data_IF_177694002856
#
_entry.id   IF_177694002856
#
_cell.length_a   1.000
_cell.length_b   1.000
_cell.length_c   1.000
_cell.angle_alpha   90.00
_cell.angle_beta   90.00
_cell.angle_gamma   90.00
#
_symmetry.space_group_name_H-M   'P 1'
#
loop_
_entity.id
_entity.type
_entity.pdbx_description
1 polymer ?
#
# COMPACT_ATOMS: atom_id res chain seq x y z
N UNK A 1 -38.81 -5.63 -60.10
CA UNK A 1 -37.67 -6.71 -59.71
C UNK A 1 -36.04 -5.63 -59.94
N UNK A 2 -35.44 -5.43 -58.99
CA UNK A 2 -34.56 -4.51 -59.61
C UNK A 2 -33.51 -4.82 -59.32
N UNK A 3 -32.48 -5.35 -58.99
CA UNK A 3 -31.08 -6.04 -58.47
C UNK A 3 -30.31 -4.27 -58.54
N UNK A 4 -29.80 -3.76 -57.30
CA UNK A 4 -28.70 -3.01 -57.55
C UNK A 4 -27.90 -3.42 -56.54
N UNK A 5 -26.42 -3.94 -56.51
CA UNK A 5 -25.38 -4.70 -55.79
C UNK A 5 -24.68 -3.64 -55.09
N UNK A 6 -24.51 -3.07 -54.38
CA UNK A 6 -23.22 -2.39 -54.01
C UNK A 6 -22.02 -2.95 -53.48
N UNK A 7 -21.00 -3.40 -53.94
CA UNK A 7 -19.49 -3.59 -53.50
C UNK A 7 -19.09 -2.61 -53.01
N UNK A 8 -18.84 -2.51 -51.50
CA UNK A 8 -17.67 -1.57 -51.14
C UNK A 8 -17.08 -2.68 -50.05
N UNK A 9 -16.08 -3.80 -50.15
CA UNK A 9 -14.88 -3.33 -50.29
C UNK A 9 -14.44 -2.82 -48.87
N UNK A 10 -13.46 -3.51 -48.15
CA UNK A 10 -12.57 -2.82 -47.37
C UNK A 10 -12.75 -2.18 -45.97
N UNK A 11 -13.07 -2.86 -45.31
CA UNK A 11 -13.28 -2.47 -43.80
C UNK A 11 -13.14 -3.45 -42.35
N UNK A 12 -12.23 -4.67 -43.05
CA UNK A 12 -11.32 -5.70 -42.60
C UNK A 12 -9.93 -5.13 -42.55
N UNK A 13 -8.85 -4.56 -41.42
CA UNK A 13 -8.16 -3.86 -41.83
C UNK A 13 -6.95 -2.83 -41.38
N UNK A 14 -7.97 -2.33 -40.12
CA UNK A 14 -7.19 -2.01 -38.79
C UNK A 14 -7.55 -1.85 -37.72
N UNK A 15 -7.57 -3.76 -37.13
CA UNK A 15 -7.77 -3.97 -35.67
C UNK A 15 -6.05 -4.75 -35.67
N UNK A 16 -5.34 -4.46 -36.53
CA UNK A 16 -3.75 -4.39 -36.22
C UNK A 16 -2.80 -3.37 -36.43
N UNK A 17 -2.90 -2.46 -35.81
CA UNK A 17 -1.97 -1.38 -35.14
C UNK A 17 -1.90 -1.65 -33.67
N UNK A 18 -0.88 -2.15 -33.95
CA UNK A 18 -0.03 -1.52 -32.45
C UNK A 18 -0.65 -1.74 -30.85
N UNK A 19 -0.25 -3.23 -30.38
CA UNK A 19 0.05 -2.81 -29.10
C UNK A 19 1.07 -1.57 -28.61
N UNK A 20 0.48 -0.93 -27.59
CA UNK A 20 1.13 0.06 -27.17
C UNK A 20 0.81 1.35 -26.81
N UNK A 21 -0.69 1.23 -26.94
CA UNK A 21 -1.10 2.03 -25.69
C UNK A 21 -0.95 1.71 -24.28
N UNK A 22 0.42 2.06 -23.97
CA UNK A 22 1.12 1.69 -22.91
C UNK A 22 0.37 3.03 -21.60
N UNK A 23 -0.86 2.21 -20.91
CA UNK A 23 -1.36 2.63 -20.04
C UNK A 23 -0.80 3.46 -19.37
N UNK A 24 -0.76 4.82 -19.27
CA UNK A 24 0.12 5.28 -18.03
C UNK A 24 0.24 4.55 -17.04
N UNK A 25 1.16 3.79 -16.41
CA UNK A 25 1.35 3.28 -15.20
C UNK A 25 1.42 4.15 -14.38
N UNK A 26 -0.05 3.48 -13.39
CA UNK A 26 -0.84 4.56 -12.91
C UNK A 26 0.36 5.42 -12.05
N UNK A 27 0.25 6.87 -11.52
CA UNK A 27 0.62 7.68 -10.94
C UNK A 27 0.63 7.15 -9.55
N UNK A 28 1.76 7.37 -8.56
CA UNK A 28 1.95 6.82 -7.17
C UNK A 28 0.96 7.45 -6.53
N UNK A 29 0.41 6.48 -5.47
CA UNK A 29 -0.71 7.63 -4.79
C UNK A 29 -0.27 7.92 -3.81
N UNK A 30 -0.17 9.08 -3.07
CA UNK A 30 -0.04 9.61 -1.27
C UNK A 30 -1.25 9.38 -0.44
N UNK A 31 -0.42 9.09 0.82
CA UNK A 31 -2.07 9.01 1.69
C UNK A 31 -1.23 9.56 2.96
N UNK A 32 -2.48 10.04 3.43
CA UNK A 32 -2.25 10.41 4.82
C UNK A 32 -2.97 9.52 5.73
N UNK A 33 -2.42 8.82 6.39
CA UNK A 33 -3.27 8.31 7.69
C UNK A 33 -3.17 9.01 8.94
N UNK A 34 -4.38 9.21 9.78
CA UNK A 34 -4.45 9.88 10.99
C UNK A 34 -5.31 8.76 11.81
N UNK A 35 -4.70 8.58 13.26
CA UNK A 35 -5.16 7.38 14.07
C UNK A 35 -4.23 7.16 15.38
N UNK A 36 -4.89 6.27 15.78
CA UNK A 36 -3.96 5.67 17.02
C UNK A 36 -2.47 5.03 16.36
N UNK A 37 -1.13 5.61 17.07
CA UNK A 37 -0.18 5.25 16.93
C UNK A 37 -0.17 4.32 18.41
N UNK A 38 0.01 3.23 18.56
CA UNK A 38 -0.07 2.10 19.79
C UNK A 38 1.77 1.78 19.76
N UNK A 39 2.17 2.96 20.87
CA UNK A 39 3.32 2.65 21.70
C UNK A 39 2.72 1.36 22.50
N UNK A 40 3.27 0.27 22.87
CA UNK A 40 3.22 -0.44 23.81
C UNK A 40 5.01 0.22 24.54
N UNK A 41 4.66 0.32 26.03
CA UNK A 41 5.91 1.11 26.38
C UNK A 41 6.90 0.27 27.57
N UNK A 42 6.38 -1.10 27.87
CA UNK A 42 6.72 -1.94 28.89
C UNK A 42 7.00 -3.46 28.90
N UNK A 43 6.46 -4.24 27.66
CA UNK A 43 7.01 -5.11 27.64
C UNK A 43 5.63 -6.10 28.35
N UNK A 44 4.38 -5.35 29.54
CA UNK A 44 3.60 -6.48 30.20
C UNK A 44 2.42 -5.96 29.53
N UNK A 45 1.91 -5.43 28.36
CA UNK A 45 0.74 -5.05 27.97
C UNK A 45 -0.28 -3.84 28.27
N UNK A 46 0.76 -3.03 28.81
CA UNK A 46 0.13 -0.95 28.63
C UNK A 46 0.54 -0.84 27.01
N UNK A 47 -0.47 -1.03 26.53
CA UNK A 47 -0.83 -0.34 25.07
C UNK A 47 -1.54 1.00 25.44
N UNK A 48 -0.47 2.64 25.64
CA UNK A 48 -0.97 3.77 25.19
C UNK A 48 -1.37 4.16 23.64
N UNK A 49 -2.72 3.94 23.60
CA UNK A 49 -3.17 4.53 21.89
C UNK A 49 -2.44 6.13 22.21
N UNK A 50 -1.59 7.03 21.39
CA UNK A 50 -1.72 8.49 21.24
C UNK A 50 -1.71 8.08 19.32
N UNK A 51 -2.53 9.83 19.83
CA UNK A 51 -2.94 10.50 18.44
C UNK A 51 -1.80 10.31 17.66
N UNK A 52 -1.67 10.11 16.43
CA UNK A 52 -0.39 10.56 15.49
C UNK A 52 -0.53 9.94 13.95
N UNK A 53 0.00 9.88 13.03
CA UNK A 53 -0.14 10.25 11.81
C UNK A 53 1.20 9.42 11.27
N UNK A 54 1.09 8.53 9.77
CA UNK A 54 1.59 8.04 8.99
C UNK A 54 1.53 8.14 7.51
N UNK A 55 2.80 8.49 6.70
CA UNK A 55 2.54 8.05 5.13
C UNK A 55 2.42 7.01 4.55
N UNK A 56 1.82 6.84 3.54
CA UNK A 56 1.43 5.31 2.86
C UNK A 56 1.85 6.34 1.27
N UNK A 57 2.68 5.68 0.80
CA UNK A 57 2.66 5.83 -0.75
C UNK A 57 2.82 4.48 -1.59
N UNK A 58 2.17 4.40 -2.29
CA UNK A 58 1.62 3.23 -3.11
C UNK A 58 2.29 3.13 -4.79
N UNK A 59 3.17 2.68 -5.30
CA UNK A 59 3.52 3.14 -6.52
C UNK A 59 3.11 1.39 -7.04
N UNK A 60 1.90 1.62 -7.98
CA UNK A 60 1.90 0.69 -8.45
C UNK A 60 2.95 0.22 -9.88
N UNK A 61 3.89 1.26 -10.45
CA UNK A 61 4.56 0.65 -11.05
C UNK A 61 5.82 -0.25 -10.83
N UNK A 62 6.07 0.08 -9.66
CA UNK A 62 7.30 -0.59 -8.81
C UNK A 62 6.75 -1.70 -8.40
N UNK A 63 5.58 -1.80 -8.39
CA UNK A 63 4.24 -3.00 -7.43
C UNK A 63 5.04 -2.48 -5.82
N UNK A 64 5.61 -1.20 -5.23
CA UNK A 64 5.77 -1.07 -4.13
C UNK A 64 4.98 -0.46 -3.45
N UNK A 65 4.96 -0.64 -1.91
CA UNK A 65 4.57 0.09 -1.07
C UNK A 65 5.23 0.77 0.26
N UNK A 66 5.10 1.88 0.56
CA UNK A 66 6.28 2.73 1.41
C UNK A 66 5.17 3.16 2.30
N UNK A 67 6.15 2.38 3.63
CA UNK A 67 5.62 3.35 4.83
C UNK A 67 5.90 4.02 5.06
N UNK A 68 6.03 5.44 6.34
CA UNK A 68 7.12 6.10 7.27
C UNK A 68 6.16 6.38 8.01
N UNK A 69 6.91 5.95 9.35
CA UNK A 69 6.67 5.63 10.53
C UNK A 69 7.59 6.53 11.54
N UNK A 70 6.98 6.91 12.87
CA UNK A 70 7.50 7.61 14.05
C UNK A 70 8.83 6.40 14.21
N UNK A 71 8.19 5.27 14.25
CA UNK A 71 8.93 4.31 15.06
C UNK A 71 10.21 4.12 14.08
N UNK A 72 9.89 3.48 12.93
CA UNK A 72 10.79 2.94 11.95
C UNK A 72 11.73 3.69 11.25
N UNK A 73 10.92 5.03 10.91
CA UNK A 73 11.15 5.66 9.78
C UNK A 73 10.88 5.29 8.28
N UNK A 74 10.86 5.28 7.13
CA UNK A 74 10.81 5.31 5.98
C UNK A 74 10.78 3.45 5.67
N UNK A 75 9.86 2.74 5.01
CA UNK A 75 10.22 1.20 4.86
C UNK A 75 9.54 0.84 3.39
N UNK A 76 9.99 0.21 2.91
CA UNK A 76 9.58 -0.31 1.34
C UNK A 76 9.47 -1.59 1.77
N UNK A 77 8.19 -2.28 0.57
CA UNK A 77 8.06 -3.99 0.60
C UNK A 77 7.67 -3.67 -0.33
N UNK A 78 7.53 -4.86 -0.93
CA UNK A 78 6.17 -5.25 -1.97
C UNK A 78 4.84 -5.50 -1.97
N UNK A 79 4.45 -5.08 -3.10
CA UNK A 79 2.75 -4.39 -2.78
C UNK A 79 2.21 -5.73 -3.54
N UNK A 80 1.30 -6.37 -2.54
CA UNK A 80 0.48 -7.45 -2.42
C UNK A 80 -0.75 -6.45 -2.66
N UNK A 81 -1.94 -7.15 -3.99
CA UNK A 81 -3.30 -6.04 -4.19
C UNK A 81 -4.21 -7.43 -4.35
N UNK A 82 -5.30 -7.36 -3.32
CA UNK A 82 -6.21 -8.00 -3.32
C UNK A 82 -7.74 -7.45 -3.62
N UNK A 83 -8.89 -8.28 -4.03
CA UNK A 83 -10.09 -7.47 -4.24
C UNK A 83 -10.43 -6.34 -3.17
N UNK A 84 -9.71 -6.16 -1.69
CA UNK A 84 -10.72 -5.27 -0.56
C UNK A 84 -8.77 -4.77 -0.32
N UNK A 85 -7.95 -5.08 -0.28
CA UNK A 85 -6.85 -4.59 0.41
C UNK A 85 -5.66 -4.22 -0.52
N UNK A 86 -4.72 -3.05 -0.31
CA UNK A 86 -3.42 -3.13 -0.17
C UNK A 86 -2.39 -3.59 0.79
N UNK A 87 -1.55 -4.50 0.24
CA UNK A 87 -0.74 -4.84 1.97
C UNK A 87 0.47 -5.61 0.96
N UNK A 88 1.16 -5.24 2.25
CA UNK A 88 2.94 -4.90 2.34
C UNK A 88 3.60 -5.82 3.19
N UNK A 89 4.69 -6.72 3.60
CA UNK A 89 5.11 -7.65 4.27
C UNK A 89 6.79 -7.24 4.77
N UNK A 90 7.16 -5.99 4.33
CA UNK A 90 8.54 -5.18 4.87
C UNK A 90 9.65 -5.92 5.28
N UNK A 91 10.50 -6.39 5.31
CA UNK A 91 11.70 -7.16 5.73
C UNK A 91 12.52 -5.98 6.71
N UNK A 92 12.39 -5.93 8.52
CA UNK A 92 13.01 -4.72 8.60
C UNK A 92 15.26 -5.28 9.11
N UNK A 93 15.65 -4.82 8.20
CA UNK A 93 17.11 -5.03 8.36
C UNK A 93 17.74 -4.04 9.80
N UNK A 94 17.00 -3.40 10.71
CA UNK A 94 17.39 -2.59 11.58
C UNK A 94 16.56 -2.40 12.92
N UNK A 95 17.80 -2.15 13.68
CA UNK A 95 17.64 -2.83 14.87
C UNK A 95 17.39 -2.25 16.45
N UNK A 96 16.02 -1.39 16.17
CA UNK A 96 15.29 -0.58 17.03
C UNK A 96 14.76 -1.76 17.69
N UNK A 97 14.85 -2.10 19.11
CA UNK A 97 14.17 -2.64 19.75
C UNK A 97 13.14 -2.19 20.69
N UNK A 98 11.70 -2.57 20.06
CA UNK A 98 10.84 -2.75 21.04
C UNK A 98 10.57 -3.61 22.18
N UNK A 99 10.46 -3.14 22.99
CA UNK A 99 10.34 -4.32 24.19
C UNK A 99 11.92 -5.07 25.08
N UNK A 100 12.47 -4.30 24.14
CA UNK A 100 13.84 -5.40 24.10
C UNK A 100 14.19 -6.37 23.37
N UNK A 101 13.19 -6.49 22.36
CA UNK A 101 12.90 -7.38 21.16
C UNK A 101 12.98 -6.74 20.09
N UNK A 102 13.78 -7.50 18.78
CA UNK A 102 13.91 -6.77 17.94
C UNK A 102 12.49 -6.75 16.81
N UNK A 103 12.07 -5.90 16.43
CA UNK A 103 11.21 -5.31 15.07
C UNK A 103 11.68 -6.71 13.46
N UNK A 104 11.22 -7.36 13.38
CA UNK A 104 11.68 -8.30 12.36
C UNK A 104 10.72 -8.21 10.85
N UNK A 105 9.38 -7.66 11.01
CA UNK A 105 8.98 -7.64 9.43
C UNK A 105 7.51 -6.07 10.46
N UNK A 106 7.59 -5.95 8.95
CA UNK A 106 6.06 -4.77 9.74
C UNK A 106 4.95 -5.69 8.43
N UNK A 107 3.53 -5.76 9.02
CA UNK A 107 2.41 -5.80 8.21
C UNK A 107 2.12 -4.41 7.90
N UNK A 108 1.67 -4.04 6.55
CA UNK A 108 1.26 -3.12 6.44
C UNK A 108 -0.27 -3.76 5.53
N UNK A 109 -1.61 -3.13 5.97
CA UNK A 109 -2.86 -3.53 5.09
C UNK A 109 -3.54 -1.80 5.28
N UNK A 110 -4.14 -1.81 3.63
CA UNK A 110 -5.09 -0.89 4.19
C UNK A 110 -6.36 -0.87 2.88
N UNK A 111 -7.27 -1.03 3.43
CA UNK A 111 -8.84 -1.29 3.00
C UNK A 111 -8.91 -0.20 1.64
N UNK A 112 -9.15 -1.01 0.52
CA UNK A 112 -9.42 -0.19 -0.83
C UNK A 112 -10.88 0.63 -0.91
N UNK A 113 -11.91 0.25 0.10
CA UNK A 113 -13.42 0.70 0.02
C UNK A 113 -13.09 1.53 1.30
N UNK A 114 -12.83 1.30 2.35
CA UNK A 114 -13.15 2.40 3.73
C UNK A 114 -11.85 3.51 3.54
N UNK A 115 -10.98 2.92 3.35
CA UNK A 115 -9.17 3.77 3.48
C UNK A 115 -9.09 3.72 4.77
N UNK A 116 -9.56 2.30 5.58
CA UNK A 116 -8.55 2.56 6.61
C UNK A 116 -7.04 1.53 6.53
N UNK A 117 -6.40 1.95 7.82
CA UNK A 117 -5.35 1.50 7.28
C UNK A 117 -4.69 0.98 8.51
N UNK A 118 -4.01 -0.35 8.47
CA UNK A 118 -3.51 -1.47 9.51
C UNK A 118 -2.08 -1.60 9.58
N UNK A 119 -1.29 -1.10 10.38
CA UNK A 119 0.22 -1.87 10.85
C UNK A 119 0.50 -2.30 12.07
N UNK A 120 0.90 -3.53 11.50
CA UNK A 120 1.33 -4.86 12.92
C UNK A 120 2.89 -4.77 12.42
N UNK A 121 3.51 -4.62 14.14
CA UNK A 121 4.95 -5.33 14.30
C UNK A 121 4.79 -6.64 13.78
N UNK A 122 6.00 -7.69 13.53
CA UNK A 122 6.52 -8.78 14.26
C UNK A 122 7.46 -8.46 15.02
N UNK A 123 7.76 -9.33 16.25
CA UNK A 123 8.80 -9.64 16.33
C UNK A 123 9.39 -10.63 16.11
N UNK A 124 11.05 -10.76 16.87
CA UNK A 124 12.22 -12.02 16.65
C UNK A 124 11.74 -13.30 17.53
N UNK A 125 10.38 -12.64 17.91
CA UNK A 125 9.80 -13.98 18.89
C UNK A 125 8.51 -14.47 18.23
N UNK A 126 8.41 -14.01 17.07
CA UNK A 126 7.15 -14.39 16.07
C UNK A 126 6.02 -13.51 16.67
N UNK A 127 5.80 -12.85 17.57
CA UNK A 127 4.67 -12.44 18.45
C UNK A 127 4.11 -11.05 17.43
N UNK A 128 3.19 -10.71 16.89
CA UNK A 128 2.40 -9.79 16.39
C UNK A 128 1.75 -8.55 17.36
N UNK A 129 1.89 -7.01 17.03
CA UNK A 129 1.37 -6.17 18.00
C UNK A 129 0.77 -5.10 16.89
N UNK A 130 -0.41 -4.19 17.24
CA UNK A 130 -0.71 -3.75 16.34
C UNK A 130 0.11 -2.04 16.61
N UNK A 131 0.45 -1.79 15.87
CA UNK A 131 1.69 -0.46 15.86
C UNK A 131 1.00 0.72 15.73
N UNK A 132 -0.15 1.10 14.62
CA UNK A 132 -1.05 1.64 14.00
C UNK A 132 -2.19 0.87 13.29
N UNK A 133 -3.75 1.99 13.87
CA UNK A 133 -4.70 1.88 13.37
C UNK A 133 -5.37 3.61 13.13
N UNK A 134 -5.59 3.19 11.98
CA UNK A 134 -6.52 4.83 11.46
C UNK A 134 -6.91 4.87 10.19
N UNK A 135 -7.67 6.18 9.81
CA UNK A 135 -8.32 6.31 8.29
C UNK A 135 -7.56 6.95 7.46
N UNK A 136 -7.07 6.52 6.25
CA UNK A 136 -6.38 7.28 5.50
C UNK A 136 -7.15 7.79 4.46
N UNK A 137 -6.63 9.11 3.99
CA UNK A 137 -6.96 10.33 2.76
C UNK A 137 -5.92 10.25 1.49
N UNK A 138 -6.16 10.61 0.51
CA UNK A 138 -5.11 11.40 -0.62
C UNK A 138 -4.47 12.26 -0.13
N UNK A 139 -3.21 12.24 -0.18
CA UNK A 139 -2.45 13.23 0.60
C UNK A 139 -1.54 13.81 -0.61
N UNK A 140 -0.67 15.05 -0.86
CA UNK A 140 -0.12 15.07 -1.99
C UNK A 140 1.72 14.48 -1.56
N UNK A 141 2.67 14.82 -2.85
CA UNK A 141 3.87 13.80 -2.53
C UNK A 141 4.55 14.65 -2.13
N UNK A 142 4.22 15.48 -0.68
CA UNK A 142 5.43 16.16 -0.34
C UNK A 142 5.45 15.74 1.56
N UNK A 143 6.29 14.96 1.31
CA UNK A 143 6.85 14.87 2.65
C UNK A 143 7.25 16.00 3.39
#
# INVERSE_FOLDING_TARGET
MRYRAIIFASIFGLWSQSAAAQTKLGASVYLLCEGEIWTHQDGFGRSKGARGQLTIQIDPQSRALTVTTPLTGKITGDLAVTNEWYSSFPYIVSTKELFGRKVVRLHVSLNRFSANGVLMYELDDGQQFAAFIGDCKPATAKF
#
